data_IF_742359236031
#
_entry.id   IF_742359236031
#
_cell.length_a   1.000
_cell.length_b   1.000
_cell.length_c   1.000
_cell.angle_alpha   90.00
_cell.angle_beta   90.00
_cell.angle_gamma   90.00
#
_symmetry.space_group_name_H-M   'P 1'
#
loop_
_entity.id
_entity.type
_entity.pdbx_description
1 polymer ?
#
# COMPACT_ATOMS: atom_id res chain seq x y z
N UNK A 1 -4.10 -31.28 -18.43
CA UNK A 1 -3.83 -29.29 -18.13
C UNK A 1 -4.55 -28.99 -16.82
N UNK A 2 -3.49 -28.94 -15.39
CA UNK A 2 -3.94 -28.36 -14.32
C UNK A 2 -3.51 -26.72 -14.09
N UNK A 3 -4.02 -25.78 -13.92
CA UNK A 3 -4.05 -24.55 -13.64
C UNK A 3 -3.47 -24.61 -12.22
N UNK A 4 -2.15 -24.74 -11.88
CA UNK A 4 -1.44 -24.29 -10.67
C UNK A 4 -1.85 -23.18 -10.27
N UNK A 5 -2.87 -22.53 -9.84
CA UNK A 5 -3.25 -21.84 -8.08
C UNK A 5 -2.08 -21.28 -7.70
N UNK A 6 -0.95 -20.84 -7.70
CA UNK A 6 -0.03 -20.49 -6.81
C UNK A 6 -0.21 -19.89 -6.07
N UNK A 7 -0.08 -20.38 -4.31
CA UNK A 7 -0.27 -19.63 -3.06
C UNK A 7 -0.29 -18.30 -3.63
N UNK A 8 -0.88 -17.15 -3.24
CA UNK A 8 -0.52 -15.78 -3.33
C UNK A 8 -0.88 -15.61 -1.79
N UNK A 9 -0.09 -16.27 -1.38
CA UNK A 9 0.33 -16.01 0.21
C UNK A 9 1.82 -15.75 0.76
N UNK A 10 2.61 -16.35 -0.17
CA UNK A 10 3.62 -15.97 0.03
C UNK A 10 4.12 -14.70 -0.15
N UNK A 11 4.28 -13.62 0.59
CA UNK A 11 4.60 -12.33 1.17
C UNK A 11 6.23 -12.25 0.25
N UNK A 12 6.34 -11.49 -0.48
CA UNK A 12 8.12 -11.27 -0.83
C UNK A 12 8.41 -10.73 0.78
N UNK A 13 9.93 -11.53 0.65
CA UNK A 13 10.83 -11.05 2.00
C UNK A 13 11.12 -10.17 1.77
N UNK A 14 10.64 -9.41 3.11
CA UNK A 14 11.23 -7.45 3.85
C UNK A 14 12.38 -7.46 2.84
N UNK A 15 12.75 -6.58 2.81
CA UNK A 15 14.24 -5.66 2.17
C UNK A 15 14.58 -6.53 3.78
N UNK A 16 16.38 -6.89 3.63
CA UNK A 16 16.76 -7.03 4.94
C UNK A 16 17.53 -6.10 5.76
N UNK A 17 17.33 -5.25 5.47
CA UNK A 17 17.56 -4.00 6.32
C UNK A 17 16.67 -3.10 7.30
N UNK A 18 16.10 -3.85 8.61
CA UNK A 18 15.01 -3.47 9.18
C UNK A 18 15.29 -3.92 10.48
N UNK A 19 15.36 -3.18 11.52
CA UNK A 19 16.04 -3.40 12.73
C UNK A 19 14.83 -3.77 13.31
N UNK A 20 14.75 -4.90 14.46
CA UNK A 20 13.24 -5.56 14.88
C UNK A 20 12.21 -5.40 15.97
N UNK A 21 12.60 -3.89 16.85
CA UNK A 21 12.09 -2.68 17.46
C UNK A 21 11.28 -1.87 17.33
N UNK A 22 10.52 -1.75 16.26
CA UNK A 22 9.58 -0.54 16.17
C UNK A 22 8.15 -0.61 15.51
N UNK A 23 7.40 -0.30 16.02
CA UNK A 23 6.01 -0.25 15.19
C UNK A 23 6.04 1.17 14.13
N UNK A 24 6.88 -0.12 12.78
CA UNK A 24 7.73 0.87 12.10
C UNK A 24 6.68 0.87 11.01
N UNK A 25 7.17 2.56 10.92
CA UNK A 25 6.49 2.94 9.15
C UNK A 25 7.00 2.58 8.52
N UNK A 26 6.56 1.54 7.62
CA UNK A 26 7.53 0.99 6.56
C UNK A 26 7.80 1.62 5.22
N UNK A 27 8.86 2.46 5.56
CA UNK A 27 8.80 3.42 3.85
C UNK A 27 9.60 2.44 2.70
N UNK A 28 8.88 1.32 2.56
CA UNK A 28 9.43 0.72 1.55
C UNK A 28 9.93 1.03 0.40
N UNK A 29 10.75 0.94 0.02
CA UNK A 29 11.18 1.50 -1.63
C UNK A 29 11.42 0.60 -2.52
N UNK A 30 10.24 0.58 -3.08
CA UNK A 30 9.79 0.57 -4.63
C UNK A 30 10.82 0.97 -5.28
N UNK A 31 11.57 0.29 -6.06
CA UNK A 31 12.76 1.06 -7.33
C UNK A 31 12.54 2.09 -7.02
N UNK A 32 12.86 3.60 -6.80
CA UNK A 32 12.67 5.12 -7.46
C UNK A 32 11.52 5.80 -6.74
N UNK A 33 10.71 4.97 -5.72
CA UNK A 33 9.51 5.37 -5.33
C UNK A 33 9.10 5.19 -3.78
N UNK A 34 9.19 6.10 -3.06
CA UNK A 34 8.49 6.22 -1.29
C UNK A 34 6.98 6.01 -1.07
N UNK A 35 6.79 4.91 -0.45
CA UNK A 35 5.41 4.79 0.37
C UNK A 35 5.42 5.21 1.44
N UNK A 36 4.39 6.22 1.44
CA UNK A 36 3.61 6.70 2.66
C UNK A 36 4.00 5.69 4.07
N UNK A 37 3.15 5.11 4.07
CA UNK A 37 3.58 3.77 5.15
C UNK A 37 3.38 2.17 4.21
N UNK A 38 3.79 1.57 4.77
CA UNK A 38 3.88 0.06 4.55
C UNK A 38 3.30 -0.65 5.97
N UNK A 39 2.37 -1.22 6.31
CA UNK A 39 1.69 -1.96 7.43
C UNK A 39 2.49 -3.19 7.21
N UNK A 40 2.38 -3.85 8.64
CA UNK A 40 2.55 -5.51 8.67
C UNK A 40 0.98 -6.05 8.39
N UNK A 41 0.46 -6.97 7.84
CA UNK A 41 1.47 -7.72 7.41
C UNK A 41 1.53 -7.38 5.29
N UNK A 42 1.42 -6.39 5.15
CA UNK A 42 1.40 -6.17 3.68
C UNK A 42 0.41 -5.12 3.60
N UNK A 43 -0.34 -3.98 3.84
CA UNK A 43 -0.57 -2.96 3.57
C UNK A 43 -0.19 -1.95 3.42
N UNK A 44 -0.22 -1.09 2.03
CA UNK A 44 0.29 -0.20 1.75
C UNK A 44 -1.33 1.62 1.88
N UNK A 45 -0.21 1.80 2.53
CA UNK A 45 -1.56 3.28 3.36
C UNK A 45 -0.81 4.41 2.39
N UNK A 46 -1.48 5.29 1.63
CA UNK A 46 -0.75 6.41 0.85
C UNK A 46 -1.86 7.45 1.86
N UNK A 47 -1.06 8.66 1.88
CA UNK A 47 -2.17 9.92 2.15
C UNK A 47 -1.97 11.22 1.75
N UNK A 48 -3.07 11.36 1.78
CA UNK A 48 -3.55 13.09 1.04
C UNK A 48 -4.04 13.77 1.60
N UNK A 49 -3.89 15.21 1.42
CA UNK A 49 -4.69 16.17 1.66
C UNK A 49 -4.93 17.43 0.83
N UNK A 50 -6.23 16.91 0.14
CA UNK A 50 -6.14 17.61 -1.16
C UNK A 50 -7.75 17.89 -1.18
N UNK A 51 -8.21 18.74 -2.08
CA UNK A 51 -10.18 19.22 -2.14
C UNK A 51 -10.47 17.89 -2.68
N UNK A 52 -10.36 17.40 -3.62
CA UNK A 52 -10.96 15.59 -4.20
C UNK A 52 -9.66 14.77 -4.31
N UNK A 53 -10.14 13.43 -3.98
CA UNK A 53 -8.83 12.83 -4.70
C UNK A 53 -9.06 12.32 -6.26
N UNK A 54 -8.34 12.55 -6.92
CA UNK A 54 -8.07 12.48 -8.47
C UNK A 54 -8.04 10.84 -9.03
N UNK A 55 -8.08 10.59 -9.79
CA UNK A 55 -8.14 9.42 -10.59
C UNK A 55 -6.52 8.58 -10.31
N UNK A 56 -5.47 9.67 -10.95
CA UNK A 56 -4.14 9.26 -10.89
C UNK A 56 -3.96 8.70 -9.10
N UNK A 57 -4.39 9.42 -8.33
CA UNK A 57 -4.43 8.87 -7.02
C UNK A 57 -4.59 7.63 -6.97
N UNK A 58 -5.34 6.98 -7.09
CA UNK A 58 -5.51 5.52 -7.30
C UNK A 58 -4.78 4.52 -8.03
N UNK A 59 -4.26 5.30 -9.48
CA UNK A 59 -3.50 4.42 -10.28
C UNK A 59 -2.10 4.57 -9.28
N UNK A 60 -1.32 5.24 -8.90
CA UNK A 60 -0.52 5.79 -8.09
C UNK A 60 -0.49 4.18 -7.24
N UNK A 61 -0.90 4.02 -5.98
CA UNK A 61 -1.37 3.17 -4.87
C UNK A 61 -1.79 2.09 -6.13
N UNK A 62 -2.62 1.59 -6.99
CA UNK A 62 -1.92 0.46 -7.94
C UNK A 62 -0.78 -0.37 -8.38
N UNK A 63 -0.16 0.93 -8.70
CA UNK A 63 1.65 0.58 -9.29
C UNK A 63 2.07 -0.23 -7.76
N UNK A 64 2.11 0.74 -6.91
CA UNK A 64 2.59 0.02 -5.61
C UNK A 64 2.39 -1.47 -5.25
N UNK A 65 0.61 -1.74 -5.28
CA UNK A 65 0.41 -2.64 -5.20
C UNK A 65 0.84 -4.00 -6.01
N UNK A 66 0.90 -3.46 -7.48
CA UNK A 66 1.28 -4.39 -8.68
C UNK A 66 3.08 -5.14 -8.13
N UNK A 67 3.51 -3.55 -8.08
CA UNK A 67 5.33 -4.00 -7.97
C UNK A 67 5.64 -4.57 -6.53
N UNK A 68 4.88 -4.53 -5.75
CA UNK A 68 5.33 -5.17 -4.47
C UNK A 68 4.35 -5.99 -4.17
N UNK A 69 3.78 -6.41 -5.19
CA UNK A 69 3.08 -7.87 -4.75
C UNK A 69 1.42 -7.73 -3.56
N UNK A 70 1.71 -6.91 -2.97
CA UNK A 70 0.58 -6.76 -2.32
C UNK A 70 -0.83 -6.73 -2.63
N UNK A 71 -2.08 -7.20 -2.16
CA UNK A 71 -3.16 -7.04 -2.47
C UNK A 71 -4.31 -6.30 -2.30
N UNK A 72 -3.75 -5.83 -0.81
CA UNK A 72 -4.54 -4.60 -0.06
C UNK A 72 -3.69 -3.28 -0.03
N UNK A 73 -4.56 -2.00 -0.46
CA UNK A 73 -4.10 -0.39 -0.13
C UNK A 73 -5.21 0.28 0.07
N UNK A 74 -4.55 1.01 1.20
CA UNK A 74 -5.86 2.59 1.54
C UNK A 74 -5.06 3.89 1.23
N UNK A 75 -5.81 4.45 0.43
CA UNK A 75 -5.76 6.00 0.03
C UNK A 75 -6.34 6.39 0.90
N UNK A 76 -5.75 7.65 2.01
CA UNK A 76 -6.66 8.11 2.82
C UNK A 76 -6.62 9.98 2.87
N UNK A 77 -7.68 10.50 2.49
CA UNK A 77 -7.57 12.09 2.55
C UNK A 77 -8.00 12.62 3.62
N UNK A 78 -7.29 13.88 3.86
CA UNK A 78 -7.62 14.24 5.29
C UNK A 78 -8.65 14.80 5.28
N UNK A 79 -8.65 15.61 4.01
CA UNK A 79 -9.22 16.76 3.45
C UNK A 79 -10.95 16.42 4.12
N UNK A 80 -11.26 15.73 4.73
CA UNK A 80 -12.65 15.46 4.92
C UNK A 80 -13.15 15.77 5.90
N UNK A 81 -14.21 16.47 6.67
CA UNK A 81 -15.06 16.30 8.05
C UNK A 81 -14.43 15.22 9.18
N UNK A 82 -14.67 14.28 8.56
CA UNK A 82 -14.87 12.81 9.20
C UNK A 82 -13.95 11.82 8.56
N UNK A 83 -13.09 11.26 8.75
CA UNK A 83 -11.66 10.41 8.04
C UNK A 83 -12.92 9.75 7.24
N UNK A 84 -13.43 8.44 7.94
CA UNK A 84 -14.34 7.54 7.39
C UNK A 84 -14.69 8.21 5.64
N UNK A 85 -14.90 9.31 5.20
CA UNK A 85 -15.51 9.79 4.42
C UNK A 85 -14.12 10.17 3.41
N UNK A 86 -12.74 9.75 4.01
CA UNK A 86 -11.98 10.23 3.09
C UNK A 86 -11.21 8.59 2.61
N UNK A 87 -11.65 7.60 3.18
CA UNK A 87 -10.82 6.62 3.07
C UNK A 87 -11.11 5.99 1.91
N UNK A 88 -10.60 5.40 0.92
CA UNK A 88 -10.29 4.70 0.07
C UNK A 88 -9.68 3.53 0.10
N UNK A 89 -10.68 2.32 0.09
CA UNK A 89 -9.84 0.71 -0.35
C UNK A 89 -9.72 0.28 -1.66
N UNK A 90 -8.46 0.30 -1.93
CA UNK A 90 -8.12 -0.35 -2.98
C UNK A 90 -7.50 -2.33 -3.33
N UNK A 91 -8.01 -3.11 -3.91
CA UNK A 91 -7.69 -4.47 -3.99
C UNK A 91 -7.12 -4.17 -5.43
N UNK A 92 -5.94 -5.41 -5.34
CA UNK A 92 -5.40 -5.75 -6.85
C UNK A 92 -5.54 -7.21 -7.06
#
# INVERSE_FOLDING_TARGET
>A
MNEQVGDLDEHPPLPKELDEASNKVIGAAIEGQRLDLLVDPGIIVEVKAVERLMPMHGAQLTSYLKSARYRLGLLINFNHRLLKNGIKRIIN
#
